data_IF_098750784364
#
_entry.id   IF_098750784364
#
_cell.length_a   1.000
_cell.length_b   1.000
_cell.length_c   1.000
_cell.angle_alpha   90.00
_cell.angle_beta   90.00
_cell.angle_gamma   90.00
#
_symmetry.space_group_name_H-M   'P 1'
#
loop_
_entity.id
_entity.type
_entity.pdbx_description
1 polymer ?
#
# COMPACT_ATOMS: atom_id res chain seq x y z
N UNK A 1 6.66 21.82 -13.49
CA UNK A 1 7.93 21.43 -11.98
C UNK A 1 7.50 20.58 -11.56
N UNK A 2 6.95 21.03 -10.40
CA UNK A 2 6.30 20.59 -9.50
C UNK A 2 5.16 19.72 -9.83
N UNK A 3 4.14 20.37 -10.89
CA UNK A 3 3.49 19.59 -11.59
C UNK A 3 3.73 18.29 -12.11
N UNK A 4 4.79 18.37 -12.90
CA UNK A 4 5.24 17.66 -13.96
C UNK A 4 6.15 16.53 -12.99
N UNK A 5 6.58 16.93 -11.64
CA UNK A 5 7.10 16.17 -10.93
C UNK A 5 5.95 15.26 -9.89
N UNK A 6 5.04 15.91 -9.89
CA UNK A 6 3.75 14.75 -8.85
C UNK A 6 3.51 14.08 -10.28
N UNK A 7 3.27 14.22 -11.29
CA UNK A 7 3.10 13.62 -12.77
C UNK A 7 3.71 12.08 -12.53
N UNK A 8 4.59 12.17 -12.97
CA UNK A 8 5.92 11.11 -12.63
C UNK A 8 6.01 10.23 -11.67
N UNK A 9 5.57 10.78 -9.87
CA UNK A 9 5.13 10.06 -9.18
C UNK A 9 4.40 9.62 -9.37
N UNK A 10 2.86 10.18 -9.74
CA UNK A 10 1.78 9.15 -9.70
C UNK A 10 1.96 8.30 -10.68
N UNK A 11 2.46 9.09 -11.85
CA UNK A 11 2.80 8.00 -13.05
C UNK A 11 3.52 6.29 -12.48
N UNK A 12 3.79 6.64 -11.66
CA UNK A 12 4.93 4.94 -11.01
C UNK A 12 3.97 4.41 -10.23
N UNK A 13 3.50 5.62 -9.38
CA UNK A 13 2.57 4.66 -7.90
C UNK A 13 1.23 4.15 -8.80
N UNK A 14 0.87 5.29 -9.73
CA UNK A 14 -0.53 4.48 -9.97
C UNK A 14 -0.48 3.88 -11.56
N UNK A 15 0.49 3.37 -11.55
CA UNK A 15 0.61 2.54 -12.91
C UNK A 15 -0.75 1.83 -13.57
N UNK A 16 -0.64 1.06 -12.31
CA UNK A 16 -2.44 0.12 -11.98
C UNK A 16 -3.52 1.07 -12.99
N UNK A 17 -3.98 1.96 -12.33
CA UNK A 17 -4.71 3.03 -12.98
C UNK A 17 -4.48 3.20 -14.53
N UNK A 18 -3.22 3.79 -14.34
CA UNK A 18 -2.61 4.27 -16.20
C UNK A 18 -2.29 3.04 -16.26
N UNK A 19 -2.11 3.29 -17.82
CA UNK A 19 -1.75 1.99 -18.61
C UNK A 19 -0.05 1.59 -18.39
N UNK A 20 0.10 2.30 -17.32
CA UNK A 20 1.75 2.20 -17.05
C UNK A 20 2.39 0.83 -16.22
N UNK A 21 3.02 -0.40 -17.27
CA UNK A 21 3.22 -1.53 -16.23
C UNK A 21 3.82 -1.64 -15.39
N UNK A 22 4.77 -0.83 -15.58
CA UNK A 22 6.20 -0.66 -14.58
C UNK A 22 5.50 0.00 -12.95
N UNK A 23 4.62 0.83 -13.42
CA UNK A 23 4.00 1.86 -11.75
C UNK A 23 3.61 0.14 -11.00
N UNK A 24 2.56 -0.27 -11.81
CA UNK A 24 1.78 -1.31 -11.26
C UNK A 24 2.75 -2.49 -10.85
N UNK A 25 4.21 -2.62 -11.01
CA UNK A 25 5.04 -3.18 -10.60
C UNK A 25 5.61 -2.79 -9.71
N UNK A 26 5.36 -1.77 -9.22
CA UNK A 26 5.92 -1.33 -7.87
C UNK A 26 4.91 -1.54 -7.02
N UNK A 27 3.67 -1.74 -6.96
CA UNK A 27 2.81 -2.12 -5.98
C UNK A 27 2.98 -3.89 -5.81
N UNK A 28 3.70 -4.42 -5.02
CA UNK A 28 3.76 -5.85 -4.83
C UNK A 28 2.67 -6.09 -4.35
N UNK A 29 2.07 -6.08 -3.68
CA UNK A 29 0.72 -6.46 -3.04
C UNK A 29 -0.14 -5.76 -2.31
N UNK A 30 -1.38 -5.78 -2.23
CA UNK A 30 -2.47 -5.11 -1.49
C UNK A 30 -2.79 -5.84 -0.36
N UNK A 31 -2.51 -4.42 0.79
CA UNK A 31 -3.12 -5.44 2.22
C UNK A 31 -3.16 -4.33 2.83
N UNK A 32 -3.97 -4.56 4.29
CA UNK A 32 -4.88 -3.97 5.56
C UNK A 32 -3.52 -3.53 6.29
N UNK A 33 -3.36 -2.70 7.54
CA UNK A 33 -2.82 -2.17 8.33
C UNK A 33 -3.74 -1.75 9.43
N UNK A 34 -3.18 -2.03 10.74
CA UNK A 34 -4.38 -1.43 11.64
C UNK A 34 -3.69 0.30 11.54
N UNK A 35 -3.87 1.48 11.60
CA UNK A 35 -4.02 2.51 11.05
C UNK A 35 -5.34 3.35 11.32
N UNK A 36 -4.70 4.40 11.68
CA UNK A 36 -4.12 5.08 12.14
C UNK A 36 -4.47 4.47 14.02
N UNK A 37 -4.63 3.75 14.04
CA UNK A 37 -4.51 3.24 15.84
C UNK A 37 -5.50 2.17 15.62
N UNK A 38 -5.14 1.07 16.95
CA UNK A 38 -5.85 -0.22 17.09
C UNK A 38 -6.96 -0.16 17.00
N UNK A 39 -7.73 -0.91 16.24
CA UNK A 39 -9.46 -1.15 15.68
C UNK A 39 -10.04 -0.14 14.80
N UNK A 40 -8.46 0.57 13.94
CA UNK A 40 -9.22 0.71 12.42
C UNK A 40 -8.06 0.59 11.55
N UNK A 41 -8.32 -0.09 10.36
CA UNK A 41 -7.84 -0.67 9.07
C UNK A 41 -7.67 0.45 8.42
N UNK A 42 -6.86 0.35 7.41
CA UNK A 42 -6.55 1.59 6.68
C UNK A 42 -5.95 0.83 5.11
N UNK A 43 -6.36 0.42 3.77
CA UNK A 43 -5.77 -0.32 2.78
C UNK A 43 -4.51 0.42 2.65
N UNK A 44 -3.81 -0.31 2.62
CA UNK A 44 -2.05 -0.24 2.03
C UNK A 44 -1.51 -1.17 1.07
N UNK A 45 -0.59 -0.97 0.48
CA UNK A 45 0.50 -1.48 -0.27
C UNK A 45 1.78 -1.63 -0.24
N UNK A 46 2.30 -2.96 -0.34
CA UNK A 46 3.63 -2.98 -0.09
C UNK A 46 4.72 -2.94 -1.12
N UNK A 47 5.53 -1.91 -1.21
CA UNK A 47 6.05 -1.84 -2.29
C UNK A 47 7.79 -1.75 -2.05
N UNK A 48 8.30 -2.35 -1.29
CA UNK A 48 9.44 -2.88 -1.01
C UNK A 48 10.07 -3.77 0.76
N UNK A 49 10.94 -3.58 0.70
CA UNK A 49 11.55 -4.30 1.55
C UNK A 49 12.57 -3.93 2.62
N UNK A 50 12.75 -3.46 3.58
CA UNK A 50 14.12 -3.14 3.94
C UNK A 50 14.80 -3.74 5.83
N UNK A 51 15.89 -3.64 5.74
CA UNK A 51 16.22 -4.52 6.75
C UNK A 51 17.18 -3.26 8.20
N UNK A 52 17.11 -3.48 9.06
CA UNK A 52 17.17 -2.28 10.11
C UNK A 52 18.31 -3.37 10.82
N UNK A 53 19.69 -2.97 10.59
CA UNK A 53 20.61 -3.80 11.82
C UNK A 53 20.85 -3.28 13.14
N UNK A 54 20.79 -3.96 13.76
CA UNK A 54 20.68 -3.40 15.25
C UNK A 54 22.18 -4.28 15.83
N UNK A 55 22.39 -3.66 17.14
CA UNK A 55 23.50 -4.69 18.08
C UNK A 55 23.00 -6.22 18.07
N UNK A 56 22.01 -6.55 18.18
CA UNK A 56 20.86 -8.04 18.52
C UNK A 56 20.91 -8.48 17.56
N UNK A 57 21.04 -7.88 16.00
CA UNK A 57 20.66 -8.54 14.95
C UNK A 57 19.90 -7.76 14.07
N UNK A 58 19.30 -7.71 13.82
CA UNK A 58 18.33 -6.51 13.38
C UNK A 58 16.49 -6.94 13.08
N UNK A 59 15.98 -6.21 12.03
CA UNK A 59 14.65 -6.14 11.98
C UNK A 59 14.31 -5.85 10.33
N UNK A 60 13.78 -7.32 9.93
CA UNK A 60 13.32 -7.01 9.09
C UNK A 60 11.71 -5.98 8.55
N UNK A 61 11.38 -5.15 7.76
CA UNK A 61 10.64 -4.54 7.71
C UNK A 61 10.29 -4.69 5.60
N UNK A 62 8.78 -3.84 6.03
CA UNK A 62 7.90 -3.80 4.77
C UNK A 62 8.25 -2.25 4.54
N UNK A 63 8.18 -1.97 3.57
CA UNK A 63 7.68 -0.45 3.06
C UNK A 63 6.32 -0.48 2.78
N UNK A 64 5.63 -0.08 3.44
CA UNK A 64 4.03 -0.28 3.04
C UNK A 64 3.48 1.21 2.65
N UNK A 65 3.08 1.60 1.58
CA UNK A 65 2.52 2.96 1.39
C UNK A 65 1.09 2.92 1.31
N UNK A 66 0.19 3.92 2.06
CA UNK A 66 -1.10 4.30 2.57
C UNK A 66 -1.19 5.40 1.76
N UNK A 67 -2.06 5.59 1.18
CA UNK A 67 -3.00 6.78 0.30
C UNK A 67 -3.63 6.87 0.84
N UNK A 68 -4.00 8.27 0.88
CA UNK A 68 -5.01 9.31 1.48
C UNK A 68 -6.22 9.53 0.93
N UNK A 69 -6.16 10.39 0.01
CA UNK A 69 -7.67 10.62 -0.97
C UNK A 69 -7.12 10.21 -2.50
N UNK A 70 -6.44 10.13 -2.41
CA UNK A 70 -5.09 9.50 -4.22
C UNK A 70 -4.23 8.64 -4.18
N UNK A 71 -4.04 7.80 -5.19
CA UNK A 71 -3.33 6.55 -4.85
C UNK A 71 -1.86 7.20 -4.83
N UNK A 72 -1.41 8.22 -4.99
CA UNK A 72 0.06 8.91 -5.48
C UNK A 72 0.18 10.35 -4.30
N UNK A 73 -0.73 10.07 -3.10
CA UNK A 73 -0.63 10.79 -2.09
C UNK A 73 -0.60 9.93 -0.92
N UNK A 74 0.13 10.05 0.07
CA UNK A 74 -0.02 9.13 1.32
C UNK A 74 1.02 9.29 2.08
N UNK A 75 1.08 8.17 3.04
CA UNK A 75 2.26 8.47 3.98
C UNK A 75 3.04 6.76 3.46
N UNK A 76 4.63 6.94 4.29
CA UNK A 76 5.07 5.46 4.41
C UNK A 76 5.46 4.85 5.38
N UNK A 77 4.86 4.05 5.55
CA UNK A 77 5.23 3.27 6.84
C UNK A 77 6.89 2.27 6.35
N UNK A 78 7.28 1.56 8.13
CA UNK A 78 7.83 0.66 7.73
C UNK A 78 7.31 -0.43 8.55
N UNK A 79 6.82 -1.78 8.47
CA UNK A 79 5.85 -2.04 9.09
C UNK A 79 6.52 -3.74 9.30
N UNK A 80 6.69 -4.26 10.37
CA UNK A 80 6.49 -6.33 10.01
C UNK A 80 6.16 -6.68 10.04
N UNK A 81 6.63 -8.04 9.45
CA UNK A 81 5.59 -8.64 9.54
C UNK A 81 4.24 -8.91 9.86
N UNK A 82 3.93 -9.20 11.37
CA UNK A 82 3.23 -9.04 12.13
C UNK A 82 2.19 -7.96 11.96
N UNK A 83 2.85 -7.21 11.60
CA UNK A 83 1.47 -5.74 11.44
C UNK A 83 0.89 -5.62 10.14
N UNK A 84 1.54 -6.39 9.23
CA UNK A 84 0.54 -6.39 7.95
C UNK A 84 -0.57 -7.50 7.66
N UNK A 85 -1.67 -7.56 7.24
CA UNK A 85 -2.77 -7.93 7.16
C UNK A 85 -2.81 -8.44 5.90
N UNK A 86 -2.53 -9.82 5.28
CA UNK A 86 -2.92 -10.01 4.34
C UNK A 86 -4.36 -10.09 3.72
N UNK A 87 -4.98 -9.62 2.47
CA UNK A 87 -6.70 -10.28 2.26
C UNK A 87 -6.15 -10.47 0.65
N UNK A 88 -7.22 -10.95 0.27
CA UNK A 88 -7.34 -11.58 -0.69
C UNK A 88 -7.89 -10.09 -1.66
N UNK A 89 -7.12 -9.17 -2.08
CA UNK A 89 -7.90 -8.65 -3.36
C UNK A 89 -6.25 -8.20 -3.49
N UNK A 90 -6.55 -8.04 -5.08
CA UNK A 90 -5.24 -7.84 -5.61
C UNK A 90 -4.97 -6.48 -5.70
N UNK A 91 -3.72 -6.03 -6.15
CA UNK A 91 -3.16 -4.49 -6.15
C UNK A 91 -4.52 -3.55 -7.13
N UNK A 92 -4.73 -4.12 -8.45
CA UNK A 92 -5.78 -3.22 -8.85
C UNK A 92 -6.93 -2.96 -8.32
N UNK A 93 -7.70 -4.34 -7.72
CA UNK A 93 -8.65 -4.15 -6.34
C UNK A 93 -8.38 -3.16 -5.82
N UNK A 94 -7.45 -3.04 -5.16
CA UNK A 94 -6.84 -2.19 -3.86
C UNK A 94 -6.96 -0.64 -5.09
N UNK A 95 -6.38 -0.37 -5.45
CA UNK A 95 -6.52 0.79 -5.96
C UNK A 95 -7.92 1.22 -6.79
N UNK A 96 -8.85 0.12 -6.97
CA UNK A 96 -10.14 0.65 -7.55
C UNK A 96 -10.64 1.12 -6.25
N UNK A 97 -10.41 0.40 -4.79
CA UNK A 97 -11.28 0.46 -3.56
C UNK A 97 -10.69 2.01 -4.00
N UNK A 98 -9.73 2.75 -3.65
CA UNK A 98 -8.94 3.84 -3.04
C UNK A 98 -9.87 4.74 -4.10
N UNK A 99 -9.29 5.02 -5.55
CA UNK A 99 -10.18 5.92 -6.40
C UNK A 99 -11.91 5.95 -6.58
N UNK A 100 -12.34 5.01 -5.47
CA UNK A 100 -13.51 4.97 -5.23
C UNK A 100 -14.06 5.58 -4.22
N UNK A 101 -13.03 6.22 -3.69
CA UNK A 101 -12.95 6.58 -2.21
C UNK A 101 -14.16 5.00 -1.43
N UNK A 102 -13.47 4.33 -1.30
CA UNK A 102 -14.40 3.25 -0.72
C UNK A 102 -15.56 2.40 -1.30
N UNK A 103 -15.99 3.04 -2.37
CA UNK A 103 -17.12 2.13 -2.45
C UNK A 103 -17.27 0.95 -3.57
N UNK A 104 -15.92 0.79 -4.19
CA UNK A 104 -16.01 -0.32 -4.30
C UNK A 104 -15.63 -1.74 -3.86
N UNK A 105 -15.48 -1.45 -2.07
CA UNK A 105 -14.92 -2.47 -1.55
C UNK A 105 -15.94 -3.74 -1.66
N UNK A 106 -15.22 -4.39 -1.75
CA UNK A 106 -16.22 -6.06 -1.52
C UNK A 106 -17.01 -6.46 -0.74
N UNK A 107 -18.16 -7.10 -0.70
CA UNK A 107 -18.77 -7.24 0.67
C UNK A 107 -18.03 -8.02 1.71
N UNK A 108 -16.97 -8.42 1.27
CA UNK A 108 -16.52 -9.47 2.55
C UNK A 108 -14.90 -9.67 1.96
N UNK A 109 -13.80 -9.35 2.86
CA UNK A 109 -12.46 -9.58 2.53
C UNK A 109 -12.25 -10.99 3.49
N UNK A 110 -11.46 -11.96 2.91
CA UNK A 110 -11.25 -12.92 3.52
C UNK A 110 -9.15 -12.68 4.10
N UNK A 111 -9.11 -12.92 5.21
CA UNK A 111 -7.78 -12.45 5.64
C UNK A 111 -6.68 -13.76 6.46
N UNK A 112 -5.74 -14.33 6.47
CA UNK A 112 -5.44 -15.33 7.05
C UNK A 112 -5.40 -14.92 8.36
N UNK A 113 -5.28 -14.32 8.99
CA UNK A 113 -5.35 -13.60 10.79
C UNK A 113 -5.62 -11.98 10.65
N UNK A 114 -6.17 -11.87 11.88
CA UNK A 114 -6.23 -10.63 12.33
C UNK A 114 -5.10 -10.12 13.47
#
# INVERSE_FOLDING_TARGET
PLVKHIYSAAKQVSGAIAPDHETANSFRECVLIRHPRQGEYALAFITGSTFISTDDGGIQLYTVYVPTNHVYVGDVFLLEEKDVIRVNLSVREGIEIVVSVGMAVPPSLSAARL
#
